data_IF_047952351421
#
_entry.id   IF_047952351421
#
_cell.length_a   1.000
_cell.length_b   1.000
_cell.length_c   1.000
_cell.angle_alpha   90.00
_cell.angle_beta   90.00
_cell.angle_gamma   90.00
#
_symmetry.space_group_name_H-M   'P 1'
#
loop_
_entity.id
_entity.type
_entity.pdbx_description
1 polymer ?
#
# COMPACT_ATOMS: atom_id res chain seq x y z
N UNK A 1 23.53 -15.13 -1.78
CA UNK A 1 21.99 -14.65 -1.54
C UNK A 1 21.25 -14.80 -3.07
N UNK A 2 20.19 -15.27 -3.35
CA UNK A 2 19.61 -15.41 -4.96
C UNK A 2 18.43 -14.18 -4.46
N UNK A 3 18.81 -13.07 -5.11
CA UNK A 3 17.75 -12.03 -5.46
C UNK A 3 16.76 -12.90 -6.18
N UNK A 4 15.47 -12.55 -5.38
CA UNK A 4 14.32 -12.75 -6.19
C UNK A 4 14.03 -12.42 -6.91
N UNK A 5 13.74 -12.50 -7.72
CA UNK A 5 13.27 -12.34 -8.96
C UNK A 5 11.58 -11.79 -9.20
N UNK A 6 11.38 -10.69 -9.03
CA UNK A 6 10.12 -10.08 -9.12
C UNK A 6 9.70 -9.71 -10.38
N UNK A 7 8.26 -10.50 -10.80
CA UNK A 7 7.58 -10.26 -11.69
C UNK A 7 6.13 -9.45 -11.77
N UNK A 8 5.87 -8.45 -12.55
CA UNK A 8 4.76 -8.44 -12.48
C UNK A 8 4.03 -8.71 -13.99
N UNK A 9 2.69 -8.71 -13.79
CA UNK A 9 1.63 -9.06 -14.74
C UNK A 9 1.39 -8.22 -15.49
N UNK A 10 1.41 -7.78 -16.98
CA UNK A 10 1.03 -6.23 -17.79
C UNK A 10 -0.32 -6.07 -18.08
N UNK A 11 -1.04 -4.79 -17.42
CA UNK A 11 -2.23 -4.78 -18.11
C UNK A 11 -2.32 -4.03 -19.48
N UNK A 12 -2.90 -3.63 -19.95
CA UNK A 12 -3.54 -2.68 -21.07
C UNK A 12 -3.96 -1.73 -20.40
N UNK A 13 -4.30 -0.64 -21.37
CA UNK A 13 -5.21 0.50 -20.88
C UNK A 13 -6.45 0.74 -20.24
N UNK A 14 -7.17 -0.37 -20.74
CA UNK A 14 -8.46 -0.94 -20.22
C UNK A 14 -8.72 -2.07 -18.89
N UNK A 15 -7.18 -2.34 -18.59
CA UNK A 15 -7.39 -2.68 -17.22
C UNK A 15 -7.25 -4.58 -17.48
N UNK A 16 -7.07 -4.63 -19.21
CA UNK A 16 -6.99 -6.38 -19.40
C UNK A 16 -5.63 -6.74 -19.23
N UNK A 17 -5.68 -8.04 -18.93
CA UNK A 17 -4.46 -8.60 -18.66
C UNK A 17 -3.99 -9.37 -20.37
N UNK A 18 -2.47 -8.83 -20.08
CA UNK A 18 -1.96 -8.78 -21.52
C UNK A 18 -1.52 -10.50 -22.02
N UNK A 19 -1.32 -11.06 -20.72
CA UNK A 19 -0.89 -12.65 -20.93
C UNK A 19 0.77 -12.41 -20.95
N UNK A 20 1.69 -11.26 -20.57
CA UNK A 20 3.08 -10.40 -20.37
C UNK A 20 2.96 -10.31 -19.11
N UNK A 21 4.78 -10.51 -18.85
CA UNK A 21 4.90 -10.12 -17.82
C UNK A 21 6.44 -9.51 -17.90
N UNK A 22 6.41 -9.01 -16.49
CA UNK A 22 7.43 -7.79 -17.07
C UNK A 22 8.32 -7.43 -15.73
N UNK A 23 9.43 -7.55 -15.64
CA UNK A 23 10.62 -7.60 -14.58
C UNK A 23 11.16 -6.05 -13.89
N UNK A 24 10.77 -6.31 -12.42
CA UNK A 24 10.59 -5.19 -11.83
C UNK A 24 12.50 -4.59 -12.25
N UNK A 25 12.25 -3.18 -12.16
CA UNK A 25 13.50 -2.70 -12.06
C UNK A 25 13.65 -2.18 -13.32
N UNK A 26 13.09 -2.81 -14.23
CA UNK A 26 13.01 -2.12 -15.65
C UNK A 26 12.00 -1.11 -16.66
N UNK A 27 12.28 -0.55 -17.59
CA UNK A 27 11.21 0.41 -17.56
C UNK A 27 9.97 -0.56 -17.98
N UNK A 28 8.66 0.40 -17.88
CA UNK A 28 7.48 0.10 -18.66
C UNK A 28 7.49 0.62 -19.40
N UNK A 29 7.02 -0.15 -20.65
CA UNK A 29 6.41 0.78 -22.08
C UNK A 29 5.17 1.49 -21.75
N UNK A 30 5.36 2.67 -22.53
CA UNK A 30 3.79 3.30 -23.06
C UNK A 30 2.80 2.47 -23.36
N UNK A 31 1.80 2.49 -22.58
CA UNK A 31 0.38 1.66 -22.81
C UNK A 31 0.67 0.49 -22.22
N UNK A 32 1.51 0.55 -21.40
CA UNK A 32 1.83 -0.66 -20.53
C UNK A 32 1.30 -0.22 -19.08
N UNK A 33 0.62 -1.17 -18.44
CA UNK A 33 0.55 -0.61 -16.86
C UNK A 33 0.94 -2.11 -15.79
N UNK A 34 1.03 -1.77 -14.74
CA UNK A 34 0.99 -3.12 -13.56
C UNK A 34 0.29 -2.83 -12.38
N UNK A 35 0.08 -3.17 -11.70
CA UNK A 35 -0.62 -3.25 -10.35
C UNK A 35 -0.15 -3.09 -9.27
N UNK A 36 -0.67 -1.53 -8.53
CA UNK A 36 -0.12 -1.22 -7.54
C UNK A 36 -1.08 -1.36 -6.14
N UNK A 37 -1.03 -1.50 -4.94
CA UNK A 37 -1.89 -2.06 -4.23
C UNK A 37 -1.30 -1.20 -2.64
N UNK A 38 -2.63 -0.12 -2.31
CA UNK A 38 -2.46 -0.08 -0.56
C UNK A 38 -3.78 -0.52 0.55
N UNK A 39 -3.14 -0.78 0.98
CA UNK A 39 -4.15 -1.16 2.30
C UNK A 39 -4.18 -0.27 3.64
N UNK A 40 -5.15 0.86 4.04
CA UNK A 40 -5.44 1.38 4.62
C UNK A 40 -6.22 0.16 5.96
N UNK A 41 -5.16 0.21 7.11
CA UNK A 41 -6.23 -0.68 8.11
C UNK A 41 -6.57 0.38 9.10
N UNK A 42 -7.60 0.36 9.70
CA UNK A 42 -8.76 1.03 10.54
C UNK A 42 -9.37 0.67 11.66
N UNK A 43 -8.90 1.01 13.05
CA UNK A 43 -9.65 0.26 14.05
C UNK A 43 -10.62 0.51 15.13
N UNK A 44 -11.33 -0.34 15.57
CA UNK A 44 -12.44 0.31 16.08
C UNK A 44 -12.88 1.74 16.91
N UNK A 45 -11.42 2.65 17.00
CA UNK A 45 -11.07 4.04 17.30
C UNK A 45 -11.44 4.68 16.23
N UNK A 46 -11.49 4.14 15.19
CA UNK A 46 -11.03 5.11 13.82
C UNK A 46 -9.77 5.77 13.90
N UNK A 47 -8.81 4.89 14.01
CA UNK A 47 -7.10 5.38 13.94
C UNK A 47 -7.09 4.36 12.85
N UNK A 48 -6.14 5.21 12.26
CA UNK A 48 -5.36 4.24 11.22
C UNK A 48 -3.70 3.59 11.87
N UNK A 49 -3.40 2.55 11.03
CA UNK A 49 -2.21 2.07 10.99
C UNK A 49 -1.42 2.29 10.15
N UNK A 50 -0.14 3.13 10.75
CA UNK A 50 0.66 4.19 9.79
C UNK A 50 2.00 3.31 10.06
N UNK A 51 3.25 2.98 9.15
CA UNK A 51 4.54 2.48 9.31
C UNK A 51 5.40 3.37 8.70
N UNK A 52 6.69 2.99 9.14
CA UNK A 52 7.55 4.73 9.21
C UNK A 52 8.33 3.48 7.94
N UNK A 53 8.92 4.37 6.90
CA UNK A 53 9.96 4.00 6.14
C UNK A 53 11.45 3.97 6.36
N UNK A 54 12.10 2.91 6.20
CA UNK A 54 13.60 2.96 6.20
C UNK A 54 14.61 3.84 6.02
N UNK A 55 15.30 4.60 6.16
CA UNK A 55 16.18 5.36 6.07
C UNK A 55 17.05 5.25 4.61
N UNK A 56 16.69 3.95 4.04
CA UNK A 56 16.82 3.54 2.51
C UNK A 56 16.24 3.44 1.68
N UNK A 57 15.55 3.89 1.72
CA UNK A 57 13.76 3.72 1.20
C UNK A 57 13.80 5.15 0.71
N UNK A 58 13.30 5.64 -0.76
CA UNK A 58 12.50 6.71 -1.49
C UNK A 58 11.52 7.91 -0.07
N UNK A 59 11.93 8.57 -0.02
CA UNK A 59 10.82 9.25 1.42
C UNK A 59 11.17 9.07 2.51
N UNK A 60 13.03 8.51 2.98
CA UNK A 60 13.38 7.98 4.23
C UNK A 60 12.63 8.57 5.22
N UNK A 61 12.01 7.65 6.29
CA UNK A 61 11.98 8.34 7.67
C UNK A 61 10.67 8.74 7.56
N UNK A 62 10.24 8.76 6.57
CA UNK A 62 8.32 9.48 6.00
C UNK A 62 7.53 8.15 6.65
N UNK A 63 6.19 8.59 7.00
CA UNK A 63 5.20 7.34 7.51
C UNK A 63 4.27 7.53 6.24
N UNK A 64 3.44 6.21 6.33
CA UNK A 64 2.87 5.90 5.19
C UNK A 64 1.79 4.66 5.72
N UNK A 65 0.95 4.26 4.80
CA UNK A 65 -0.05 3.15 4.68
C UNK A 65 0.91 2.01 4.28
N UNK A 66 0.70 1.38 4.27
CA UNK A 66 1.12 -0.34 3.98
C UNK A 66 0.67 -0.67 2.55
N UNK A 67 1.93 -0.99 1.83
CA UNK A 67 1.49 -1.48 0.43
C UNK A 67 2.34 -1.61 -1.01
N UNK A 68 2.21 -2.04 -1.98
CA UNK A 68 3.78 -2.86 -2.57
C UNK A 68 2.67 -2.84 -4.09
N UNK A 69 3.66 -3.55 -5.02
CA UNK A 69 3.10 -3.91 -6.01
C UNK A 69 2.62 -5.31 -6.13
N UNK A 70 1.30 -5.45 -6.84
CA UNK A 70 1.44 -6.75 -6.97
C UNK A 70 2.07 -7.58 -8.16
N UNK A 71 2.47 -9.33 -7.66
CA UNK A 71 3.54 -9.77 -8.56
C UNK A 71 2.76 -10.70 -9.33
N UNK A 72 3.20 -10.95 -10.39
CA UNK A 72 2.50 -11.91 -11.40
C UNK A 72 1.45 -13.18 -10.32
N UNK A 73 0.46 -12.85 -11.06
CA UNK A 73 -0.45 -14.41 -10.67
C UNK A 73 -1.01 -13.79 -9.46
N UNK A 74 -0.67 -12.62 -9.17
CA UNK A 74 -1.79 -11.93 -7.90
C UNK A 74 -2.96 -11.03 -8.91
N UNK A 75 -4.25 -10.82 -7.69
CA UNK A 75 -5.58 -10.31 -8.31
C UNK A 75 -5.09 -9.21 -6.98
N UNK A 76 -5.80 -8.17 -6.74
CA UNK A 76 -5.70 -7.05 -6.13
C UNK A 76 -5.54 -7.36 -4.36
N UNK A 77 -6.90 -7.99 -4.19
CA UNK A 77 -7.00 -8.35 -3.10
C UNK A 77 -5.38 -9.71 -2.24
N UNK A 78 -5.14 -10.47 -2.92
CA UNK A 78 -4.26 -11.50 -3.27
C UNK A 78 -2.58 -10.60 -2.31
N UNK A 79 -2.85 -9.41 -3.29
CA UNK A 79 -1.79 -8.57 -2.99
C UNK A 79 -1.50 -7.84 -1.72
N UNK A 80 -3.19 -7.14 -1.74
CA UNK A 80 -3.28 -6.81 -0.18
C UNK A 80 -2.66 -7.67 0.48
N UNK A 81 -3.43 -8.47 0.95
CA UNK A 81 -3.18 -9.54 1.91
C UNK A 81 -1.90 -9.73 2.64
N UNK A 82 -0.74 -10.19 1.28
CA UNK A 82 0.19 -10.48 1.19
C UNK A 82 1.30 -8.91 1.63
N UNK A 83 1.22 -8.40 1.34
CA UNK A 83 1.87 -6.98 1.09
C UNK A 83 1.47 -6.69 2.89
N UNK A 84 0.50 -6.72 3.45
CA UNK A 84 0.24 -6.46 4.39
C UNK A 84 0.78 -6.83 5.99
N UNK A 85 1.13 -8.59 5.27
CA UNK A 85 1.84 -9.52 5.73
C UNK A 85 3.16 -10.11 6.31
N UNK A 86 3.62 -8.79 4.88
CA UNK A 86 5.19 -8.96 4.78
C UNK A 86 5.90 -7.72 5.20
N UNK A 87 5.14 -6.97 5.19
CA UNK A 87 5.78 -5.72 5.46
C UNK A 87 4.65 -5.31 7.08
N UNK A 88 4.10 -6.10 7.64
CA UNK A 88 3.65 -5.63 9.30
C UNK A 88 3.69 -7.23 9.84
N UNK A 89 3.58 -8.11 9.15
CA UNK A 89 2.98 -9.64 9.78
C UNK A 89 1.79 -9.85 10.02
N UNK A 90 1.01 -8.88 10.08
CA UNK A 90 -0.81 -8.65 10.38
C UNK A 90 -1.75 -9.83 9.45
N UNK A 91 -2.20 -10.80 9.83
CA UNK A 91 -2.80 -11.06 8.76
C UNK A 91 -4.35 -10.70 8.82
N UNK A 92 -4.61 -9.82 7.36
CA UNK A 92 -5.88 -9.34 7.14
C UNK A 92 -6.98 -10.42 7.04
N UNK A 93 -8.16 -10.29 7.84
CA UNK A 93 -9.62 -10.82 6.94
C UNK A 93 -10.24 -10.44 6.19
N UNK A 94 -9.93 -10.84 4.97
CA UNK A 94 -10.58 -10.49 3.57
C UNK A 94 -12.23 -10.17 3.15
N UNK A 95 -13.23 -10.48 4.35
CA UNK A 95 -14.41 -10.43 4.79
C UNK A 95 -14.36 -8.96 5.25
N UNK A 96 -13.16 -8.37 5.90
CA UNK A 96 -13.42 -7.22 6.57
C UNK A 96 -13.03 -6.00 5.92
N UNK A 97 -12.69 -6.02 4.48
CA UNK A 97 -11.88 -5.69 3.45
C UNK A 97 -12.82 -4.56 2.59
N UNK A 98 -12.55 -3.89 1.98
CA UNK A 98 -13.13 -3.59 0.59
C UNK A 98 -12.28 -2.59 -0.07
N UNK A 99 -12.71 -2.73 -1.81
CA UNK A 99 -11.66 -1.91 -2.19
C UNK A 99 -12.56 -0.50 -2.25
N UNK A 100 -11.89 0.51 -1.87
CA UNK A 100 -12.47 1.92 -1.42
C UNK A 100 -12.11 2.67 -2.54
N UNK A 101 -11.16 2.70 -3.40
CA UNK A 101 -10.95 3.67 -4.43
C UNK A 101 -9.79 2.50 -5.65
N UNK A 102 -9.85 3.13 -7.00
CA UNK A 102 -9.21 2.34 -7.95
C UNK A 102 -8.56 3.64 -8.95
N UNK A 103 -7.37 3.97 -9.30
CA UNK A 103 -7.65 4.81 -10.28
C UNK A 103 -5.82 4.17 -10.99
N UNK A 104 -6.07 5.37 -11.92
CA UNK A 104 -4.51 5.10 -13.04
C UNK A 104 -3.76 5.85 -13.22
N UNK A 105 -2.32 5.77 -13.25
CA UNK A 105 -1.28 6.91 -13.07
C UNK A 105 -0.29 6.42 -14.63
N UNK A 106 0.76 7.28 -14.76
CA UNK A 106 1.25 7.07 -16.35
C UNK A 106 1.49 5.40 -16.31
N UNK A 107 1.92 4.56 -15.37
CA UNK A 107 2.13 3.26 -15.29
C UNK A 107 1.60 2.26 -14.67
N UNK A 108 0.99 2.71 -14.01
CA UNK A 108 0.33 1.42 -13.35
C UNK A 108 -1.60 1.79 -12.86
N UNK A 109 -2.00 0.81 -12.80
CA UNK A 109 -3.57 0.89 -12.19
C UNK A 109 -2.87 0.60 -10.17
N UNK A 110 -3.93 1.82 -9.44
CA UNK A 110 -3.74 2.00 -8.03
C UNK A 110 -4.97 1.66 -7.39
N UNK A 111 -5.18 0.37 -7.09
CA UNK A 111 -6.28 0.18 -5.89
C UNK A 111 -5.61 -0.10 -4.51
N UNK A 112 -6.76 1.00 -3.92
CA UNK A 112 -7.04 1.67 -2.66
C UNK A 112 -7.89 0.75 -1.75
N UNK A 113 -7.25 -0.12 -0.47
CA UNK A 113 -8.25 -1.37 0.30
C UNK A 113 -8.16 -0.02 1.44
N UNK A 114 -9.27 -0.66 2.06
CA UNK A 114 -9.65 -0.46 3.47
C UNK A 114 -10.51 -1.76 4.05
N UNK A 115 -9.55 -1.91 5.77
CA UNK A 115 -9.88 -2.63 6.38
C UNK A 115 -10.39 -2.63 7.32
N UNK A 116 -11.61 -2.71 8.04
CA UNK A 116 -11.85 -2.85 9.30
C UNK A 116 -11.32 -3.55 10.03
N UNK A 117 -10.28 -3.77 10.79
CA UNK A 117 -9.65 -4.84 11.86
C UNK A 117 -8.89 -4.02 12.83
N UNK A 118 -9.16 -5.06 14.22
CA UNK A 118 -8.36 -4.01 15.48
C UNK A 118 -7.04 -5.03 15.42
N UNK A 119 -5.81 -4.65 15.35
CA UNK A 119 -4.82 -5.12 15.67
C UNK A 119 -3.52 -4.43 16.85
N UNK A 120 -3.30 -5.87 17.37
CA UNK A 120 -2.53 -4.92 18.46
C UNK A 120 -0.95 -4.30 17.79
N UNK A 121 -0.02 -3.22 18.30
CA UNK A 121 0.95 -2.84 18.19
C UNK A 121 2.00 -3.83 17.70
N UNK A 122 1.99 -3.97 19.32
CA UNK A 122 2.82 -5.39 19.48
C UNK A 122 2.85 -6.66 18.90
N UNK A 123 1.94 -6.94 17.85
CA UNK A 123 1.68 -7.78 16.99
C UNK A 123 2.48 -7.38 15.81
N UNK A 124 2.86 -6.21 15.33
CA UNK A 124 3.42 -5.89 14.45
C UNK A 124 4.72 -5.93 14.13
N UNK A 125 5.37 -7.08 13.31
CA UNK A 125 6.60 -7.64 12.86
C UNK A 125 6.97 -6.71 11.73
N UNK A 126 8.70 -6.25 11.68
CA UNK A 126 8.56 -5.31 10.55
C UNK A 126 9.90 -5.88 9.76
N UNK A 127 9.05 -5.54 8.50
CA UNK A 127 10.07 -6.06 7.20
C UNK A 127 11.20 -5.62 7.20
N UNK A 128 12.66 -6.14 7.84
CA UNK A 128 13.85 -5.30 7.49
C UNK A 128 14.20 -5.18 5.78
N UNK A 129 14.61 -3.78 6.11
CA UNK A 129 15.02 -2.93 5.18
C UNK A 129 13.71 -1.96 4.81
N UNK A 130 12.23 -2.22 4.79
CA UNK A 130 10.99 -1.49 4.56
C UNK A 130 10.52 -0.66 5.83
N UNK A 131 10.22 -1.42 6.88
CA UNK A 131 9.86 -0.68 8.32
C UNK A 131 10.48 -0.48 8.98
N UNK A 132 10.87 0.26 10.05
CA UNK A 132 11.58 0.73 11.20
C UNK A 132 10.25 1.26 12.06
N UNK A 133 8.89 1.53 11.78
CA UNK A 133 7.85 1.88 12.81
C UNK A 133 6.73 1.80 13.06
N UNK A 134 5.73 1.88 13.66
CA UNK A 134 4.45 1.58 13.60
C UNK A 134 3.14 2.44 14.32
N UNK A 135 2.88 3.12 14.25
CA UNK A 135 1.53 3.82 14.78
C UNK A 135 0.37 4.19 14.63
N UNK A 136 -1.06 4.00 15.46
CA UNK A 136 -2.12 4.66 15.28
C UNK A 136 -2.06 5.86 15.29
N UNK A 137 -3.16 6.16 13.68
CA UNK A 137 -2.98 7.99 14.11
C UNK A 137 -4.35 7.85 13.95
N UNK A 138 -4.95 9.09 14.58
CA UNK A 138 -6.69 9.46 14.56
C UNK A 138 -6.44 10.54 12.93
N UNK A 139 -7.34 10.52 12.09
CA UNK A 139 -7.88 11.35 10.86
C UNK A 139 -7.26 12.60 11.49
N UNK A 140 -7.24 13.81 12.37
CA UNK A 140 -6.92 14.60 12.76
C UNK A 140 -4.86 14.60 13.15
N UNK A 141 -4.49 13.47 13.53
CA UNK A 141 -3.01 13.23 13.74
C UNK A 141 -2.85 13.06 11.98
N UNK A 142 -3.31 12.73 11.45
CA UNK A 142 -2.82 12.28 9.97
C UNK A 142 -2.49 13.58 9.28
N UNK A 143 -3.46 14.06 9.78
CA UNK A 143 -3.61 15.71 8.64
C UNK A 143 -2.09 16.90 8.92
N UNK A 144 -2.17 16.88 10.67
CA UNK A 144 -0.92 17.52 11.02
C UNK A 144 0.06 16.91 10.92
N UNK A 145 0.67 15.41 10.63
CA UNK A 145 1.66 14.67 10.25
C UNK A 145 2.11 14.85 8.43
N UNK A 146 0.73 15.32 7.53
CA UNK A 146 0.72 15.48 6.07
C UNK A 146 1.44 16.97 6.34
N UNK A 147 0.71 17.92 6.81
CA UNK A 147 1.22 19.47 6.99
C UNK A 147 2.70 19.68 7.36
N UNK A 148 2.97 18.77 8.55
CA UNK A 148 4.62 19.20 9.03
C UNK A 148 5.44 17.96 8.15
N UNK A 149 4.83 17.58 6.97
CA UNK A 149 6.02 17.23 6.20
C UNK A 149 6.36 15.29 6.61
N UNK A 150 5.93 15.13 7.55
CA UNK A 150 6.05 13.48 8.54
C UNK A 150 5.56 12.85 7.34
N UNK A 151 4.83 12.84 6.40
CA UNK A 151 4.21 11.80 5.72
C UNK A 151 4.69 11.86 3.85
N UNK A 152 4.48 10.46 3.46
CA UNK A 152 4.16 10.36 2.08
C UNK A 152 3.18 10.91 1.47
N UNK A 153 3.22 12.07 0.52
CA UNK A 153 2.06 12.38 -0.11
C UNK A 153 0.85 11.51 -0.81
N UNK A 154 -0.30 11.55 0.01
CA UNK A 154 -1.32 10.68 -0.53
C UNK A 154 -2.58 11.63 -1.09
N UNK A 155 -3.01 11.56 -2.43
CA UNK A 155 -3.65 12.46 -3.16
C UNK A 155 -4.73 11.88 -2.50
N UNK A 156 -5.39 11.43 -2.37
CA UNK A 156 -6.61 10.72 -1.96
C UNK A 156 -7.12 10.71 -0.34
N UNK A 157 -6.39 11.17 0.26
CA UNK A 157 -6.48 11.05 1.56
C UNK A 157 -7.94 11.92 2.09
N UNK A 158 -8.54 13.14 1.55
CA UNK A 158 -9.97 13.88 1.96
C UNK A 158 -10.98 12.92 1.83
N UNK A 159 -10.83 12.38 0.50
CA UNK A 159 -11.83 11.00 0.37
C UNK A 159 -12.03 9.64 1.39
N UNK A 160 -10.68 9.69 1.66
CA UNK A 160 -10.53 8.49 2.65
C UNK A 160 -10.95 8.81 4.52
N UNK A 161 -10.55 9.93 4.77
CA UNK A 161 -10.72 10.39 5.88
C UNK A 161 -12.01 11.37 6.05
N UNK A 162 -12.94 10.85 5.24
CA UNK A 162 -13.97 11.87 5.17
C UNK A 162 -14.30 13.47 4.74
N UNK A 163 -13.28 13.59 4.37
CA UNK A 163 -13.07 15.40 3.91
C UNK A 163 -13.29 15.65 5.25
N UNK A 164 -12.23 17.20 5.65
CA UNK A 164 -12.81 17.59 6.68
C UNK A 164 -13.85 18.87 6.56
N UNK A 165 -14.66 19.32 6.90
CA UNK A 165 -15.70 20.26 6.60
C UNK A 165 -16.23 21.31 7.87
#
# INVERSE_FOLDING_TARGET
>A
MSMEVELWDVYDADRNLTGRVHLRGTPIPEGEYHLVVQVWMRNSRGEYLLTKRTPNKTHPGKWETTGGCAQAGDDSLSAVLREAKEETGLILDPEKGRLFLSFRSDCAFADIWLFEQDFDLADVIFQEGETCGAMYASPEKIYEMLHAGMMVPCRYLDQLLGGEK
#
